data_IF_457221082446
#
_entry.id   IF_457221082446
#
_cell.length_a   1.000
_cell.length_b   1.000
_cell.length_c   1.000
_cell.angle_alpha   90.00
_cell.angle_beta   90.00
_cell.angle_gamma   90.00
#
_symmetry.space_group_name_H-M   'P 1'
#
loop_
_entity.id
_entity.type
_entity.pdbx_description
1 polymer ?
#
# COMPACT_ATOMS: atom_id res chain seq x y z
N UNK A 1 48.00 21.47 3.01
CA UNK A 1 46.69 22.38 1.92
C UNK A 1 45.88 20.41 1.37
N UNK A 2 45.13 20.18 2.07
CA UNK A 2 44.33 19.43 1.70
C UNK A 2 43.85 19.19 0.02
N UNK A 3 43.98 18.96 -0.51
CA UNK A 3 43.19 19.26 -1.98
C UNK A 3 42.31 18.20 -1.96
N UNK A 4 41.05 19.25 -2.31
CA UNK A 4 39.70 18.70 -2.65
C UNK A 4 39.78 17.91 -4.09
N UNK A 5 39.44 16.50 -3.79
CA UNK A 5 38.93 15.84 -5.33
C UNK A 5 38.30 16.84 -5.75
N UNK A 6 38.34 16.74 -7.18
CA UNK A 6 37.24 17.12 -7.88
C UNK A 6 36.82 16.31 -7.97
N UNK A 7 35.54 15.86 -7.76
CA UNK A 7 34.61 14.71 -8.04
C UNK A 7 33.81 15.04 -9.28
N UNK A 8 34.36 14.34 -10.64
CA UNK A 8 33.44 14.83 -11.45
C UNK A 8 31.84 14.42 -11.39
N UNK A 9 31.65 15.51 -11.76
CA UNK A 9 30.07 15.98 -11.63
C UNK A 9 29.26 14.49 -12.49
N UNK A 10 29.14 13.58 -11.87
CA UNK A 10 28.29 12.68 -12.33
C UNK A 10 26.82 13.21 -13.53
N UNK A 11 27.08 12.71 -14.26
CA UNK A 11 25.70 12.58 -15.14
C UNK A 11 24.67 12.92 -15.13
N UNK A 12 23.93 13.89 -14.95
CA UNK A 12 22.51 13.88 -14.24
C UNK A 12 21.71 13.14 -15.53
N UNK A 13 20.87 11.90 -15.20
CA UNK A 13 19.93 11.52 -16.10
C UNK A 13 18.45 12.16 -16.77
N UNK A 14 17.71 11.93 -17.72
CA UNK A 14 16.50 12.46 -17.33
C UNK A 14 15.33 11.79 -16.40
N UNK A 15 14.31 12.76 -15.84
CA UNK A 15 13.70 12.31 -14.62
C UNK A 15 12.75 11.14 -15.23
N UNK A 16 12.86 10.45 -16.07
CA UNK A 16 11.82 9.60 -16.91
C UNK A 16 12.97 8.20 -16.52
N UNK A 17 14.25 8.56 -16.73
CA UNK A 17 15.33 7.25 -16.78
C UNK A 17 16.23 7.10 -15.02
N UNK A 18 16.19 7.97 -14.28
CA UNK A 18 15.97 8.32 -12.89
C UNK A 18 14.62 7.16 -12.20
N UNK A 19 13.84 7.35 -12.56
CA UNK A 19 12.53 6.93 -11.85
C UNK A 19 12.48 5.64 -12.58
N UNK A 20 12.79 4.84 -13.65
CA UNK A 20 12.84 3.77 -14.36
C UNK A 20 14.10 2.77 -13.46
N UNK A 21 15.37 3.73 -13.38
CA UNK A 21 16.31 3.11 -12.57
C UNK A 21 16.01 2.67 -10.88
N UNK A 22 15.29 3.80 -10.58
CA UNK A 22 14.79 3.44 -8.93
C UNK A 22 13.75 2.76 -8.85
N UNK A 23 12.95 2.46 -9.82
CA UNK A 23 11.90 1.38 -9.90
C UNK A 23 12.85 -0.12 -9.93
N UNK A 24 13.78 -0.35 -11.21
CA UNK A 24 14.75 -1.03 -10.89
C UNK A 24 15.10 -1.94 -9.15
N UNK A 25 15.68 -0.53 -8.63
CA UNK A 25 16.04 -0.72 -7.18
C UNK A 25 15.01 -1.64 -6.27
N UNK A 26 14.08 -1.26 -6.50
CA UNK A 26 12.47 -1.50 -5.80
C UNK A 26 12.10 -2.93 -5.65
N UNK A 27 12.62 -3.39 -7.20
CA UNK A 27 12.33 -4.31 -7.64
C UNK A 27 13.27 -5.59 -7.09
N UNK A 28 14.18 -5.35 -7.20
CA UNK A 28 15.80 -6.01 -6.24
C UNK A 28 15.15 -6.13 -4.69
N UNK A 29 14.75 -5.19 -4.44
CA UNK A 29 14.47 -5.15 -3.03
C UNK A 29 12.98 -6.21 -2.49
N UNK A 30 12.96 -7.42 -3.77
CA UNK A 30 11.67 -7.90 -3.63
C UNK A 30 10.23 -7.52 -2.98
N UNK A 31 10.17 -6.21 -3.17
CA UNK A 31 8.54 -5.14 -2.39
C UNK A 31 7.29 -6.65 -3.34
N UNK A 32 6.19 -6.24 -2.63
CA UNK A 32 5.39 -6.73 -2.90
C UNK A 32 4.26 -6.24 -4.73
N UNK A 33 3.99 -6.95 -5.13
CA UNK A 33 3.35 -6.52 -6.48
C UNK A 33 2.62 -5.25 -6.35
N UNK A 34 1.89 -5.39 -5.33
CA UNK A 34 0.73 -4.28 -5.20
C UNK A 34 1.84 -2.98 -4.83
N UNK A 35 2.45 -3.27 -3.53
CA UNK A 35 3.32 -1.97 -3.80
C UNK A 35 4.56 -1.49 -4.65
N UNK A 36 4.91 -2.27 -5.35
CA UNK A 36 5.49 -2.01 -6.97
C UNK A 36 4.56 -1.51 -8.11
N UNK A 37 3.56 -1.52 -7.85
CA UNK A 37 2.50 -1.09 -9.17
C UNK A 37 2.04 0.58 -8.40
N UNK A 38 1.86 0.22 -6.89
CA UNK A 38 1.92 1.48 -6.53
C UNK A 38 2.97 2.66 -6.53
N UNK A 39 4.17 2.05 -6.56
CA UNK A 39 5.41 2.77 -7.55
C UNK A 39 5.45 3.30 -8.22
N UNK A 40 4.88 2.49 -9.28
CA UNK A 40 4.54 2.89 -10.53
C UNK A 40 4.06 3.57 -10.98
N UNK A 41 2.51 3.76 -10.29
CA UNK A 41 1.84 4.87 -10.80
C UNK A 41 2.11 6.07 -10.24
N UNK A 42 2.10 6.30 -9.17
CA UNK A 42 2.81 7.27 -8.07
C UNK A 42 3.55 7.97 -9.15
N UNK A 43 5.07 7.41 -9.53
CA UNK A 43 5.74 8.18 -10.38
C UNK A 43 5.54 8.62 -11.81
N UNK A 44 4.69 7.09 -12.67
CA UNK A 44 4.61 7.58 -14.25
C UNK A 44 3.50 9.22 -13.75
N UNK A 45 2.22 9.10 -12.64
CA UNK A 45 1.54 10.27 -12.64
C UNK A 45 2.88 11.65 -12.32
N UNK A 46 3.53 11.25 -11.80
CA UNK A 46 4.41 12.39 -11.17
C UNK A 46 5.62 12.90 -12.83
N UNK A 47 5.99 12.26 -13.22
CA UNK A 47 6.63 12.51 -14.57
C UNK A 47 5.88 12.73 -15.63
N UNK A 48 4.73 12.25 -15.71
CA UNK A 48 4.10 13.04 -16.81
C UNK A 48 3.39 14.59 -16.55
N UNK A 49 3.37 15.10 -15.33
CA UNK A 49 2.93 16.03 -14.90
C UNK A 49 4.05 17.17 -14.98
N UNK A 50 5.37 16.58 -14.79
CA UNK A 50 6.56 17.33 -14.67
C UNK A 50 7.29 17.53 -16.42
N UNK A 51 8.31 18.16 -16.54
CA UNK A 51 9.19 19.31 -17.69
C UNK A 51 10.19 17.60 -17.91
N UNK A 52 10.00 16.80 -17.00
CA UNK A 52 11.47 15.70 -17.63
C UNK A 52 12.87 15.74 -17.35
N UNK A 53 13.36 16.79 -16.53
CA UNK A 53 14.13 17.56 -15.93
C UNK A 53 14.97 17.23 -14.86
N UNK A 54 15.75 16.86 -14.57
CA UNK A 54 16.43 16.70 -13.31
C UNK A 54 17.14 18.24 -12.71
N UNK A 55 16.80 19.58 -13.43
CA UNK A 55 17.56 20.44 -12.75
C UNK A 55 16.70 20.75 -11.35
N UNK A 56 17.60 20.80 -10.25
CA UNK A 56 16.39 21.42 -9.16
C UNK A 56 15.73 22.19 -9.10
N UNK A 57 15.71 23.85 -9.80
CA UNK A 57 15.01 24.50 -9.54
C UNK A 57 13.77 24.23 -10.36
N UNK A 58 13.24 23.67 -11.61
CA UNK A 58 12.20 23.29 -12.12
C UNK A 58 11.74 22.20 -11.74
N UNK A 59 12.92 20.95 -11.24
CA UNK A 59 12.03 19.76 -10.35
C UNK A 59 11.50 20.36 -8.74
N UNK A 60 12.02 21.46 -8.15
CA UNK A 60 10.81 22.09 -6.83
C UNK A 60 9.94 22.58 -7.31
N UNK A 61 9.56 23.60 -8.78
CA UNK A 61 8.90 24.06 -9.12
C UNK A 61 7.34 22.51 -9.46
N UNK A 62 7.83 22.15 -10.18
CA UNK A 62 7.45 21.06 -10.95
C UNK A 62 6.22 20.17 -9.50
N UNK A 63 7.49 19.66 -8.17
CA UNK A 63 7.21 19.04 -7.43
C UNK A 63 5.45 19.98 -6.99
N UNK A 64 5.93 21.50 -6.28
CA UNK A 64 5.15 21.83 -5.76
C UNK A 64 3.93 22.38 -6.49
N UNK A 65 4.35 22.55 -8.01
CA UNK A 65 2.54 21.89 -9.02
C UNK A 65 2.08 21.06 -8.73
N UNK A 66 2.39 19.79 -8.56
CA UNK A 66 1.76 18.57 -8.67
C UNK A 66 1.04 18.42 -7.72
N UNK A 67 1.69 19.01 -6.17
CA UNK A 67 1.03 18.73 -5.01
C UNK A 67 -0.12 19.80 -4.89
N UNK A 68 -0.19 21.12 -5.27
CA UNK A 68 -1.61 22.20 -5.33
C UNK A 68 -2.52 21.59 -6.07
N UNK A 69 -2.27 20.52 -7.11
CA UNK A 69 -3.68 20.26 -7.63
C UNK A 69 -4.31 18.86 -7.32
N UNK A 70 -3.57 18.30 -6.14
CA UNK A 70 -4.73 17.54 -5.57
C UNK A 70 -5.19 17.84 -4.35
N UNK A 71 -6.85 17.15 -4.81
CA UNK A 71 -7.51 17.69 -4.12
C UNK A 71 -7.84 17.41 -2.59
N UNK A 72 -8.21 18.45 -1.84
CA UNK A 72 -8.24 18.48 -0.38
C UNK A 72 -9.79 17.39 0.02
N UNK A 73 -10.09 16.67 -0.47
CA UNK A 73 -10.93 15.43 -0.17
C UNK A 73 -11.09 14.54 0.98
N UNK A 74 -9.45 13.86 0.92
CA UNK A 74 -9.16 13.03 1.83
C UNK A 74 -7.28 13.35 2.06
N UNK A 75 -7.42 12.98 3.09
CA UNK A 75 -5.40 13.03 3.81
C UNK A 75 -5.07 11.67 3.16
N UNK A 76 -5.87 10.47 2.51
CA UNK A 76 -5.16 9.30 1.97
C UNK A 76 -4.79 9.58 0.15
N UNK A 77 -5.25 10.88 -0.22
CA UNK A 77 -4.87 10.92 -1.92
C UNK A 77 -4.39 11.76 -1.34
N UNK A 78 -3.89 12.79 -0.58
CA UNK A 78 -2.24 13.39 -0.99
C UNK A 78 -1.12 13.03 -0.25
N UNK A 79 -1.50 11.94 0.99
CA UNK A 79 0.15 11.05 1.16
C UNK A 79 0.56 9.89 0.60
N UNK A 80 -0.60 8.98 -0.04
CA UNK A 80 0.10 8.05 -0.70
C UNK A 80 0.46 8.63 -1.50
N UNK A 81 0.71 9.53 -2.83
CA UNK A 81 1.93 10.48 -3.83
C UNK A 81 2.91 11.25 -3.03
N UNK A 82 2.73 11.29 -1.51
CA UNK A 82 3.62 12.06 -0.47
C UNK A 82 4.71 10.83 -0.36
N UNK A 83 4.44 9.76 0.26
CA UNK A 83 4.83 8.46 0.43
C UNK A 83 5.97 8.08 -0.83
N UNK A 84 5.65 8.02 -1.48
CA UNK A 84 6.19 7.28 -2.94
C UNK A 84 7.46 8.03 -3.44
N UNK A 85 6.72 9.51 -3.95
CA UNK A 85 7.55 10.48 -4.40
C UNK A 85 8.68 11.11 -3.50
N UNK A 86 8.53 11.10 -2.35
CA UNK A 86 9.69 11.12 -1.32
C UNK A 86 10.57 10.65 -0.91
N UNK A 87 9.93 8.89 -1.19
CA UNK A 87 11.09 7.97 -1.07
C UNK A 87 11.91 8.23 -2.54
N UNK A 88 11.10 8.13 -3.68
CA UNK A 88 12.19 8.92 -4.92
C UNK A 88 13.34 9.66 -4.71
N UNK A 89 12.70 10.92 -4.65
CA UNK A 89 13.64 12.14 -3.86
C UNK A 89 14.43 11.49 -3.33
N UNK A 90 14.64 10.73 -2.55
CA UNK A 90 15.66 10.65 -1.51
C UNK A 90 16.51 9.69 -1.46
N UNK A 91 16.18 9.04 -3.01
CA UNK A 91 16.98 8.32 -3.56
C UNK A 91 17.97 9.03 -4.36
N UNK A 92 17.06 9.82 -5.15
CA UNK A 92 18.11 10.82 -6.07
C UNK A 92 19.01 11.10 -4.98
N UNK A 93 18.76 11.82 -3.66
CA UNK A 93 19.41 12.75 -3.35
C UNK A 93 20.64 11.67 -3.22
N UNK A 94 20.24 10.61 -2.70
CA UNK A 94 21.51 9.80 -2.37
C UNK A 94 22.23 9.29 -3.54
N UNK A 95 21.75 9.35 -4.64
CA UNK A 95 22.73 8.82 -5.77
C UNK A 95 23.28 10.31 -6.25
N UNK A 96 23.20 11.47 -5.21
CA UNK A 96 23.83 12.96 -6.08
C UNK A 96 23.40 13.23 -7.65
N UNK A 97 22.04 12.81 -7.51
CA UNK A 97 21.42 13.16 -9.13
C UNK A 97 20.74 15.15 -8.00
N UNK A 98 20.19 14.78 -7.24
CA UNK A 98 19.75 16.49 -6.31
C UNK A 98 20.54 16.69 -5.35
N UNK A 99 20.56 17.72 -4.77
CA UNK A 99 21.21 18.01 -3.61
C UNK A 99 20.32 18.25 -2.56
N UNK A 100 19.01 18.03 -2.61
CA UNK A 100 17.86 18.04 -1.37
C UNK A 100 16.69 17.14 -1.60
N UNK A 101 16.10 16.91 -0.83
CA UNK A 101 14.47 16.27 -1.46
C UNK A 101 13.42 17.52 -1.69
N UNK A 102 13.00 17.66 -2.91
CA UNK A 102 11.76 18.73 -3.29
C UNK A 102 11.05 19.16 -2.34
N UNK A 103 10.43 17.68 -2.02
CA UNK A 103 8.97 17.71 -0.66
C UNK A 103 9.69 18.80 0.09
N UNK A 104 10.79 18.13 1.00
CA UNK A 104 11.18 19.49 2.22
C UNK A 104 11.92 19.87 2.31
N UNK A 105 11.83 21.20 0.56
CA UNK A 105 12.74 22.14 0.72
C UNK A 105 11.17 22.83 0.44
N UNK A 106 10.50 22.34 -0.15
CA UNK A 106 8.82 23.27 -0.05
C UNK A 106 8.16 23.00 0.42
N UNK A 107 8.62 22.33 2.44
CA UNK A 107 8.21 22.24 3.18
C UNK A 107 6.83 21.87 3.31
N UNK A 108 6.50 21.27 2.36
CA UNK A 108 5.08 20.16 2.14
C UNK A 108 5.22 18.81 3.46
N UNK A 109 4.17 18.69 4.02
CA UNK A 109 3.95 17.73 4.54
C UNK A 109 3.15 17.06 4.95
N UNK A 110 2.89 15.64 5.67
CA UNK A 110 2.13 14.91 5.51
C UNK A 110 0.88 15.25 6.29
N UNK A 111 -0.17 15.39 5.19
CA UNK A 111 -1.90 15.44 5.57
C UNK A 111 -2.00 14.75 7.40
N UNK A 112 -2.63 15.41 8.58
CA UNK A 112 -2.78 14.84 9.47
C UNK A 112 -4.38 13.66 9.13
N UNK A 113 -4.15 12.08 9.23
CA UNK A 113 -5.38 11.38 8.91
C UNK A 113 -6.00 11.07 10.69
N UNK A 114 -7.03 11.88 11.03
CA UNK A 114 -7.95 11.70 12.05
C UNK A 114 -8.41 9.50 12.03
N UNK A 115 -8.51 9.48 11.05
CA UNK A 115 -8.64 7.87 10.97
C UNK A 115 -10.38 7.77 11.01
N UNK A 116 -11.57 8.53 10.78
CA UNK A 116 -12.54 8.14 10.77
C UNK A 116 -13.43 7.10 10.76
N UNK A 117 -12.48 6.04 11.87
CA UNK A 117 -13.32 5.01 11.35
C UNK A 117 -14.72 4.65 12.25
N UNK A 118 -15.49 4.90 11.32
CA UNK A 118 -17.03 4.65 12.05
C UNK A 118 -17.20 2.80 11.81
N UNK A 119 -17.43 2.38 13.06
CA UNK A 119 -17.72 1.02 13.17
C UNK A 119 -19.12 0.98 12.85
N UNK A 120 -19.19 -0.36 12.34
CA UNK A 120 -20.48 -1.20 11.57
C UNK A 120 -21.42 -1.37 13.13
N UNK A 121 -22.42 -0.92 13.21
CA UNK A 121 -23.57 -1.25 14.30
C UNK A 121 -24.36 -2.70 14.37
N UNK A 122 -24.51 -2.79 15.28
CA UNK A 122 -24.51 -4.43 15.60
C UNK A 122 -26.09 -4.59 14.26
N UNK A 123 -27.13 -3.33 14.14
CA UNK A 123 -28.36 -3.70 13.98
C UNK A 123 -27.59 -3.82 12.56
N UNK A 124 -27.07 -3.04 11.90
CA UNK A 124 -26.56 -3.13 10.59
C UNK A 124 -25.77 -4.37 10.19
N UNK A 125 -25.11 -4.94 10.63
CA UNK A 125 -24.63 -6.08 10.34
C UNK A 125 -25.21 -7.27 10.81
N UNK A 126 -26.54 -7.44 11.55
CA UNK A 126 -27.79 -8.43 11.59
C UNK A 126 -28.22 -7.88 10.56
N UNK A 127 -28.92 -6.92 9.88
CA UNK A 127 -29.66 -6.86 8.61
C UNK A 127 -28.96 -7.03 7.74
N UNK A 128 -27.69 -6.72 7.02
CA UNK A 128 -26.97 -7.05 6.37
C UNK A 128 -26.39 -8.80 5.89
N UNK A 129 -26.41 -9.48 7.10
CA UNK A 129 -26.39 -10.87 7.09
C UNK A 129 -27.86 -11.61 6.89
N UNK A 130 -29.11 -10.63 7.50
CA UNK A 130 -30.23 -11.32 6.53
C UNK A 130 -31.09 -10.90 5.58
N UNK A 131 -29.85 -10.36 4.80
CA UNK A 131 -30.66 -9.76 3.41
C UNK A 131 -29.36 -11.25 2.67
N UNK A 132 -29.27 -11.49 3.01
CA UNK A 132 -28.02 -13.12 2.00
C UNK A 132 -28.54 -13.87 2.24
N UNK A 133 -29.22 -14.55 0.73
CA UNK A 133 -29.66 -16.13 0.63
C UNK A 133 -29.32 -16.71 1.15
N UNK A 134 -28.84 -17.91 1.98
CA UNK A 134 -27.84 -18.85 2.40
C UNK A 134 -28.13 -20.24 1.41
N UNK A 135 -29.65 -20.19 0.80
CA UNK A 135 -29.91 -20.99 -0.69
C UNK A 135 -28.94 -20.69 -1.95
N UNK A 136 -28.20 -19.72 -2.01
CA UNK A 136 -27.37 -19.66 -3.25
C UNK A 136 -26.03 -19.62 -2.60
N UNK A 137 -25.32 -20.20 -3.44
CA UNK A 137 -23.79 -20.32 -3.64
C UNK A 137 -23.39 -19.39 -3.13
N UNK A 138 -23.57 -17.79 -3.71
CA UNK A 138 -22.92 -16.86 -3.56
C UNK A 138 -23.30 -16.61 -2.16
N UNK A 139 -24.57 -16.28 -1.91
CA UNK A 139 -25.13 -15.67 -0.36
C UNK A 139 -24.66 -16.82 1.05
N UNK A 140 -24.25 -18.36 0.87
CA UNK A 140 -23.82 -19.24 1.53
C UNK A 140 -22.98 -18.66 1.95
N UNK A 141 -21.64 -18.43 0.56
CA UNK A 141 -20.04 -18.09 0.82
C UNK A 141 -19.69 -16.31 1.31
N UNK A 142 -20.67 -15.48 0.49
CA UNK A 142 -20.51 -13.86 1.72
C UNK A 142 -21.07 -14.59 3.19
N UNK A 143 -21.75 -15.04 3.67
CA UNK A 143 -22.39 -14.82 4.78
C UNK A 143 -21.20 -15.76 5.60
N UNK A 144 -20.09 -16.53 5.21
CA UNK A 144 -19.37 -17.72 5.95
C UNK A 144 -18.29 -16.15 6.04
N UNK A 145 -17.96 -15.68 5.08
CA UNK A 145 -16.99 -14.92 4.70
C UNK A 145 -16.87 -13.78 6.12
N UNK A 146 -18.34 -13.51 6.16
CA UNK A 146 -18.93 -12.01 7.48
C UNK A 146 -18.54 -12.90 8.64
N UNK A 147 -19.07 -14.22 8.59
CA UNK A 147 -18.92 -14.83 9.83
C UNK A 147 -17.07 -14.84 10.26
N UNK A 148 -16.28 -15.62 9.86
CA UNK A 148 -15.07 -15.64 10.00
C UNK A 148 -14.20 -14.29 9.87
N UNK A 149 -14.38 -13.68 9.50
CA UNK A 149 -13.88 -11.98 9.69
C UNK A 149 -14.38 -11.31 11.50
N UNK A 150 -15.78 -11.34 11.76
CA UNK A 150 -16.62 -11.68 12.64
C UNK A 150 -15.76 -11.84 14.13
N UNK A 151 -15.49 -13.08 13.58
CA UNK A 151 -15.25 -14.47 14.70
C UNK A 151 -13.52 -14.28 15.22
N UNK A 152 -12.91 -14.36 13.88
CA UNK A 152 -11.63 -14.19 14.41
C UNK A 152 -10.48 -12.84 14.07
N UNK A 153 -11.07 -11.63 13.22
CA UNK A 153 -10.53 -10.38 12.74
C UNK A 153 -9.54 -11.24 11.80
N UNK A 154 -9.72 -12.04 11.10
CA UNK A 154 -8.95 -11.94 9.49
C UNK A 154 -9.03 -11.19 8.95
N UNK A 155 -7.82 -10.45 7.72
CA UNK A 155 -7.86 -9.72 7.24
C UNK A 155 -8.46 -9.89 5.81
N UNK A 156 -9.08 -9.13 5.43
CA UNK A 156 -9.89 -10.09 3.99
C UNK A 156 -9.19 -10.91 2.86
N UNK A 157 -7.53 -9.76 2.98
CA UNK A 157 -6.64 -10.60 1.58
C UNK A 157 -6.27 -11.77 1.89
N UNK A 158 -5.96 -11.88 3.53
CA UNK A 158 -5.60 -13.09 4.17
C UNK A 158 -6.71 -14.30 3.97
N UNK A 159 -8.18 -13.82 4.28
CA UNK A 159 -9.25 -14.84 3.98
C UNK A 159 -9.62 -15.36 3.01
N UNK A 160 -9.55 -14.30 1.27
CA UNK A 160 -9.68 -14.57 0.02
C UNK A 160 -8.27 -15.64 -0.25
N UNK A 161 -7.20 -15.80 0.46
CA UNK A 161 -6.06 -16.42 0.09
C UNK A 161 -5.86 -18.08 1.00
N UNK A 162 -6.88 -18.07 1.18
CA UNK A 162 -6.65 -19.51 2.53
C UNK A 162 -7.31 -20.55 0.82
N UNK A 163 -6.79 -21.79 1.50
CA UNK A 163 -7.37 -23.02 1.02
C UNK A 163 -8.35 -24.32 1.74
N UNK A 164 -8.71 -25.05 1.23
CA UNK A 164 -9.33 -26.15 2.32
C UNK A 164 -8.50 -26.75 3.29
N UNK A 165 -7.10 -26.60 2.86
CA UNK A 165 -6.04 -27.20 3.17
C UNK A 165 -5.94 -26.76 4.44
N UNK A 166 -6.02 -25.21 5.08
CA UNK A 166 -5.92 -24.56 5.72
C UNK A 166 -6.84 -24.32 7.10
N UNK A 167 -8.18 -25.08 6.86
CA UNK A 167 -8.87 -25.24 7.98
C UNK A 167 -8.98 -27.00 8.48
N UNK A 168 -9.17 -26.47 9.97
CA UNK A 168 -8.79 -27.93 10.29
C UNK A 168 -10.25 -28.18 11.20
N UNK A 169 -11.69 -28.76 10.76
CA UNK A 169 -12.59 -28.91 11.29
C UNK A 169 -12.99 -29.40 12.60
N UNK A 170 -11.66 -30.68 13.04
CA UNK A 170 -11.89 -31.13 14.27
C UNK A 170 -11.40 -30.13 15.58
N UNK A 171 -10.16 -28.84 15.23
CA UNK A 171 -9.83 -28.43 16.27
C UNK A 171 -10.28 -26.95 15.86
N UNK A 172 -11.34 -26.38 14.67
CA UNK A 172 -11.86 -25.35 14.49
C UNK A 172 -10.74 -24.77 14.55
N UNK A 173 -9.97 -24.78 13.84
CA UNK A 173 -8.80 -23.59 13.46
C UNK A 173 -8.33 -23.48 11.85
N UNK A 174 -8.04 -22.09 11.28
CA UNK A 174 -7.57 -21.65 10.28
C UNK A 174 -6.31 -21.21 10.33
N UNK A 175 -5.43 -21.64 9.43
CA UNK A 175 -3.84 -21.72 9.59
C UNK A 175 -3.80 -20.23 8.49
N UNK A 176 -3.51 -19.64 9.16
CA UNK A 176 -2.77 -18.30 7.87
C UNK A 176 -1.48 -18.61 8.05
N UNK A 177 -1.23 -18.86 6.17
CA UNK A 177 0.13 -19.61 6.11
C UNK A 177 0.82 -18.21 5.87
N UNK A 178 2.62 -18.17 6.09
CA UNK A 178 3.54 -17.04 6.17
C UNK A 178 3.50 -16.16 4.29
N UNK A 179 2.94 -16.68 3.45
CA UNK A 179 2.82 -16.93 2.11
C UNK A 179 1.45 -15.86 1.55
N UNK A 180 0.53 -15.84 2.37
CA UNK A 180 -0.62 -14.70 2.55
C UNK A 180 -1.13 -14.02 3.53
N UNK A 181 -0.03 -13.99 4.63
CA UNK A 181 0.05 -13.38 6.02
C UNK A 181 0.68 -11.89 5.44
N UNK A 182 0.04 -10.59 5.87
CA UNK A 182 0.40 -9.78 5.24
C UNK A 182 1.29 -9.48 6.42
N UNK A 183 2.11 -9.86 7.39
CA UNK A 183 3.20 -10.18 7.99
C UNK A 183 3.82 -10.88 8.08
N UNK A 184 4.19 -11.51 6.47
CA UNK A 184 5.08 -13.20 6.70
C UNK A 184 4.97 -13.74 7.50
N UNK A 185 4.24 -13.91 8.96
CA UNK A 185 4.35 -14.97 10.20
C UNK A 185 2.83 -15.58 9.67
N UNK A 186 3.23 -17.09 9.92
CA UNK A 186 2.27 -18.04 9.92
C UNK A 186 1.29 -17.50 11.31
N UNK A 187 0.07 -17.95 11.51
CA UNK A 187 -0.86 -17.81 12.84
C UNK A 187 -1.85 -18.94 12.56
N UNK A 188 -1.86 -19.27 13.64
CA UNK A 188 -3.47 -20.16 13.93
C UNK A 188 -4.63 -19.12 14.56
N UNK A 189 -5.85 -19.39 13.69
CA UNK A 189 -6.93 -18.35 14.34
C UNK A 189 -7.90 -19.59 14.52
N UNK A 190 -8.45 -19.31 15.73
CA UNK A 190 -9.26 -20.33 16.04
C UNK A 190 -11.12 -19.78 16.30
N UNK A 191 -11.59 -20.66 15.56
CA UNK A 191 -13.47 -20.56 15.06
C UNK A 191 -14.26 -20.91 15.96
N UNK A 192 -15.19 -20.20 16.54
CA UNK A 192 -15.98 -20.49 17.28
C UNK A 192 -16.75 -21.51 16.60
N UNK A 193 -17.67 -22.48 17.23
CA UNK A 193 -18.21 -23.84 16.75
C UNK A 193 -19.13 -23.76 15.74
N UNK A 194 -19.87 -22.38 15.80
CA UNK A 194 -20.81 -22.10 14.76
C UNK A 194 -20.03 -21.74 13.51
N UNK A 195 -19.61 -21.11 13.44
CA UNK A 195 -18.10 -20.30 12.27
C UNK A 195 -17.95 -22.20 11.44
N UNK A 196 -17.35 -22.66 12.79
CA UNK A 196 -16.57 -23.94 11.71
C UNK A 196 -17.33 -24.57 11.34
N UNK A 197 -18.87 -24.76 11.45
CA UNK A 197 -19.77 -25.59 10.89
C UNK A 197 -20.10 -24.62 9.55
N UNK A 198 -20.54 -23.23 9.88
CA UNK A 198 -20.41 -22.84 8.50
C UNK A 198 -19.13 -23.06 7.28
N UNK A 199 -18.25 -22.75 7.83
CA UNK A 199 -17.06 -23.10 6.81
C UNK A 199 -17.12 -24.48 6.45
N UNK A 200 -16.93 -25.31 6.83
CA UNK A 200 -17.36 -26.87 6.75
C UNK A 200 -19.06 -27.30 6.05
N UNK A 201 -19.87 -26.57 5.59
CA UNK A 201 -20.91 -26.40 4.49
C UNK A 201 -20.96 -26.29 2.95
#
# INVERSE_FOLDING_TARGET
MRMRKIVEAKERPALEAAAKEFLAVKQAQMLSDETMHDYQAQLERFVCGSRNSTEYSLLEQDTLAFFAVIPDTSPARYNKPYQYISAFFNWMVRQEYIPKNPITANELKKRRDEGNIKPVSVSDLQRFMNCLDKKTYTGMRTFTIVLVMMDCGIRTKELLGLRDSDFNAMEHTLRVSKTVAKTRRERLLYLSPQTAKAVAA
#
